data_IF_764379567855
#
_entry.id   IF_764379567855
#
_cell.length_a   1.000
_cell.length_b   1.000
_cell.length_c   1.000
_cell.angle_alpha   90.00
_cell.angle_beta   90.00
_cell.angle_gamma   90.00
#
_symmetry.space_group_name_H-M   'P 1'
#
loop_
_entity.id
_entity.type
_entity.pdbx_description
1 polymer ?
#
# COMPACT_ATOMS: atom_id res chain seq x y z
N UNK A 1 -48.74 36.73 -30.38
CA UNK A 1 -49.00 36.01 -29.86
C UNK A 1 -48.45 34.79 -28.91
N UNK A 2 -48.65 34.58 -27.57
CA UNK A 2 -48.01 34.44 -26.22
C UNK A 2 -48.02 32.87 -26.18
N UNK A 3 -46.64 32.55 -25.65
CA UNK A 3 -46.56 30.96 -25.11
C UNK A 3 -45.03 31.34 -24.61
N UNK A 4 -44.65 31.53 -23.25
CA UNK A 4 -45.06 30.04 -22.20
C UNK A 4 -43.93 29.70 -21.72
N UNK A 5 -43.47 29.76 -20.20
CA UNK A 5 -42.13 28.87 -20.40
C UNK A 5 -42.21 28.03 -20.44
N UNK A 6 -41.29 26.70 -20.49
CA UNK A 6 -40.99 25.16 -21.29
C UNK A 6 -40.65 24.87 -19.48
N UNK A 7 -41.39 23.87 -18.94
CA UNK A 7 -41.02 23.00 -17.42
C UNK A 7 -40.00 22.49 -18.19
N UNK A 8 -38.57 22.14 -17.90
CA UNK A 8 -37.64 21.02 -17.83
C UNK A 8 -38.00 19.98 -16.56
N UNK A 9 -38.65 19.64 -16.62
CA UNK A 9 -39.10 18.68 -15.81
C UNK A 9 -39.21 17.23 -16.20
N UNK A 10 -38.73 16.69 -17.47
CA UNK A 10 -39.24 15.21 -17.46
C UNK A 10 -37.95 14.80 -18.25
N UNK A 11 -37.34 13.07 -18.05
CA UNK A 11 -36.36 12.37 -18.58
C UNK A 11 -35.19 13.05 -18.67
N UNK A 12 -34.47 12.41 -17.41
CA UNK A 12 -33.24 12.16 -16.97
C UNK A 12 -33.29 10.65 -16.82
N UNK A 13 -33.08 9.64 -17.96
CA UNK A 13 -33.43 8.28 -17.49
C UNK A 13 -31.42 7.60 -17.35
N UNK A 14 -31.49 7.85 -15.91
CA UNK A 14 -29.94 7.40 -15.84
C UNK A 14 -30.00 5.45 -16.11
N UNK A 15 -28.71 5.42 -16.82
CA UNK A 15 -29.08 4.58 -17.38
C UNK A 15 -28.45 3.50 -16.27
N UNK A 16 -29.26 1.92 -16.66
CA UNK A 16 -29.42 0.53 -15.90
C UNK A 16 -28.28 0.33 -15.76
N UNK A 17 -27.20 0.76 -15.99
CA UNK A 17 -25.44 0.11 -16.26
C UNK A 17 -24.93 0.92 -14.74
N UNK A 18 -25.26 1.87 -14.30
CA UNK A 18 -24.76 2.60 -13.05
C UNK A 18 -25.10 2.17 -12.02
N UNK A 19 -26.52 1.53 -11.43
CA UNK A 19 -27.61 0.54 -10.93
C UNK A 19 -26.66 -0.32 -10.23
N UNK A 20 -25.93 -1.79 -11.67
CA UNK A 20 -25.56 -2.37 -11.89
C UNK A 20 -24.28 -3.00 -11.06
N UNK A 21 -23.12 -1.51 -11.17
CA UNK A 21 -21.92 -1.55 -10.31
C UNK A 21 -22.51 -1.36 -9.30
N UNK A 22 -22.88 -0.43 -8.57
CA UNK A 22 -23.20 0.15 -7.42
C UNK A 22 -23.91 -1.27 -6.32
N UNK A 23 -24.69 -2.34 -7.32
CA UNK A 23 -24.91 -3.54 -6.97
C UNK A 23 -23.88 -4.54 -6.16
N UNK A 24 -22.85 -4.43 -7.25
CA UNK A 24 -21.83 -5.16 -7.34
C UNK A 24 -20.85 -5.30 -6.45
N UNK A 25 -20.80 -3.88 -6.05
CA UNK A 25 -19.90 -3.19 -5.04
C UNK A 25 -20.63 -3.31 -4.06
N UNK A 26 -21.61 -2.75 -3.56
CA UNK A 26 -22.69 -3.46 -2.27
C UNK A 26 -21.91 -4.97 -1.57
N UNK A 27 -22.45 -5.61 -2.57
CA UNK A 27 -22.46 -7.15 -2.44
C UNK A 27 -20.91 -7.52 -1.96
N UNK A 28 -19.84 -7.00 -2.34
CA UNK A 28 -18.40 -7.16 -2.52
C UNK A 28 -18.12 -6.44 -0.95
N UNK A 29 -18.66 -5.47 -0.55
CA UNK A 29 -18.27 -4.76 0.60
C UNK A 29 -18.94 -5.23 1.31
N UNK A 30 -20.59 -5.63 1.16
CA UNK A 30 -21.80 -6.59 2.69
C UNK A 30 -20.67 -8.04 2.76
N UNK A 31 -20.13 -8.22 1.50
CA UNK A 31 -19.49 -9.90 1.81
C UNK A 31 -18.51 -10.18 2.37
N UNK A 32 -17.48 -9.19 2.46
CA UNK A 32 -16.52 -8.71 3.07
C UNK A 32 -16.59 -8.03 4.63
N UNK A 33 -17.20 -7.52 4.95
CA UNK A 33 -18.03 -6.82 6.16
C UNK A 33 -18.25 -7.78 7.24
N UNK A 34 -19.17 -8.65 5.99
CA UNK A 34 -19.79 -9.58 7.03
C UNK A 34 -18.53 -10.78 7.35
N UNK A 35 -18.03 -11.00 6.76
CA UNK A 35 -17.18 -12.09 6.78
C UNK A 35 -15.94 -11.69 8.27
N UNK A 36 -15.14 -10.59 7.85
CA UNK A 36 -14.14 -9.69 9.18
C UNK A 36 -15.20 -9.24 10.11
N UNK A 37 -16.06 -9.31 10.34
CA UNK A 37 -16.85 -8.86 11.47
C UNK A 37 -17.05 -10.24 11.90
N UNK A 38 -18.13 -11.69 11.50
CA UNK A 38 -17.99 -12.68 11.31
C UNK A 38 -16.80 -13.45 12.38
N UNK A 39 -15.68 -13.60 11.93
CA UNK A 39 -14.52 -13.98 12.51
C UNK A 39 -14.07 -13.10 13.66
N UNK A 40 -14.44 -11.91 13.82
CA UNK A 40 -13.56 -11.26 14.87
C UNK A 40 -15.02 -11.36 15.75
N UNK A 41 -15.89 -11.77 15.74
CA UNK A 41 -17.07 -12.21 16.76
C UNK A 41 -16.74 -13.65 17.25
N UNK A 42 -15.84 -14.57 16.11
CA UNK A 42 -16.26 -15.96 16.49
C UNK A 42 -14.36 -15.83 16.91
N UNK A 43 -13.78 -15.07 17.07
CA UNK A 43 -11.94 -14.67 18.38
C UNK A 43 -12.88 -14.49 19.31
N UNK A 44 -13.62 -13.58 19.34
CA UNK A 44 -14.20 -13.12 20.63
C UNK A 44 -15.30 -14.29 21.64
N UNK A 45 -15.80 -14.76 20.96
CA UNK A 45 -16.73 -15.61 21.94
C UNK A 45 -15.65 -17.52 21.85
N UNK A 46 -14.90 -17.00 22.11
CA UNK A 46 -13.88 -18.01 22.07
C UNK A 46 -12.95 -18.02 23.82
N UNK A 47 -12.75 -16.27 23.65
CA UNK A 47 -11.84 -16.15 24.96
C UNK A 47 -12.28 -15.48 26.23
N UNK A 48 -13.80 -15.66 26.03
CA UNK A 48 -14.58 -15.58 27.19
C UNK A 48 -14.93 -16.21 28.21
N UNK A 49 -14.10 -17.88 28.42
CA UNK A 49 -14.44 -18.38 28.95
C UNK A 49 -13.50 -18.97 30.41
N UNK A 50 -12.32 -17.76 30.26
CA UNK A 50 -11.56 -18.70 31.47
C UNK A 50 -10.95 -17.44 32.11
N UNK A 51 -11.05 -16.27 32.09
CA UNK A 51 -11.07 -15.00 32.78
C UNK A 51 -12.09 -14.28 33.82
N UNK A 52 -12.43 -14.78 34.65
CA UNK A 52 -12.87 -14.63 35.45
C UNK A 52 -12.77 -15.32 36.82
N UNK A 53 -11.83 -15.50 37.36
CA UNK A 53 -11.13 -16.10 38.88
C UNK A 53 -9.79 -15.18 39.04
N UNK A 54 -9.86 -14.60 39.79
CA UNK A 54 -8.57 -13.61 40.60
C UNK A 54 -8.22 -11.93 40.62
N UNK A 55 -9.54 -11.52 40.93
CA UNK A 55 -9.17 -10.17 41.73
C UNK A 55 -10.41 -10.07 42.92
N UNK A 56 -9.81 -10.59 44.17
CA UNK A 56 -10.23 -10.23 45.29
C UNK A 56 -9.88 -9.32 46.05
N UNK A 57 -10.25 -7.92 46.43
CA UNK A 57 -9.59 -7.40 47.84
C UNK A 57 -9.58 -7.36 48.93
N UNK A 58 -8.19 -7.33 49.84
CA UNK A 58 -8.25 -7.25 51.50
C UNK A 58 -9.31 -6.41 52.03
N UNK A 59 -9.95 -7.31 53.01
CA UNK A 59 -10.33 -6.09 54.35
C UNK A 59 -10.79 -7.57 55.15
N UNK A 60 -10.24 -7.01 56.87
CA UNK A 60 -11.03 -7.67 57.78
C UNK A 60 -12.01 -8.47 58.06
N UNK A 61 -12.46 -9.69 58.84
CA UNK A 61 -13.55 -10.08 59.64
C UNK A 61 -13.46 -9.35 60.86
N UNK A 62 -14.60 -9.51 61.75
CA UNK A 62 -15.36 -10.48 62.43
C UNK A 62 -16.72 -11.12 61.88
N UNK A 63 -17.14 -12.45 62.53
CA UNK A 63 -18.15 -13.25 62.79
C UNK A 63 -19.53 -12.68 63.74
N UNK A 64 -20.12 -13.30 63.63
CA UNK A 64 -20.87 -14.72 63.24
C UNK A 64 -22.96 -14.54 63.28
N UNK A 65 -22.85 -15.71 62.45
CA UNK A 65 -24.38 -16.16 62.42
C UNK A 65 -25.77 -15.63 61.56
N UNK A 66 -26.49 -16.13 60.82
CA UNK A 66 -27.68 -16.76 60.89
C UNK A 66 -28.24 -17.96 59.81
N UNK A 67 -28.72 -19.04 59.91
CA UNK A 67 -29.76 -19.46 59.61
C UNK A 67 -29.60 -20.47 57.74
N UNK A 68 -28.96 -21.55 58.04
CA UNK A 68 -29.90 -21.93 56.61
C UNK A 68 -30.98 -22.24 56.15
N UNK A 69 -31.45 -22.27 55.68
CA UNK A 69 -32.51 -23.19 54.30
C UNK A 69 -32.85 -22.91 53.03
N UNK A 70 -33.17 -23.64 52.30
CA UNK A 70 -33.14 -23.93 50.96
C UNK A 70 -34.36 -23.69 50.23
N UNK A 71 -34.14 -23.30 48.26
CA UNK A 71 -35.17 -23.02 47.19
C UNK A 71 -34.47 -23.45 46.56
N UNK A 72 -34.96 -24.70 46.35
CA UNK A 72 -35.13 -25.73 44.76
C UNK A 72 -35.99 -24.47 43.59
N UNK A 73 -35.34 -24.10 43.02
CA UNK A 73 -36.26 -23.55 41.57
C UNK A 73 -35.97 -22.48 40.93
N UNK A 74 -34.98 -23.13 40.27
CA UNK A 74 -34.74 -22.64 38.80
C UNK A 74 -33.62 -23.26 37.81
N UNK A 75 -34.30 -24.56 37.29
CA UNK A 75 -33.14 -25.46 36.86
C UNK A 75 -33.79 -26.43 35.76
N UNK A 76 -34.72 -25.53 34.74
CA UNK A 76 -35.67 -26.50 33.89
C UNK A 76 -36.44 -25.16 32.91
N UNK A 77 -35.27 -24.73 32.00
CA UNK A 77 -35.45 -24.12 30.72
C UNK A 77 -34.25 -23.73 29.78
N UNK A 78 -33.37 -24.72 29.85
CA UNK A 78 -32.16 -24.89 29.20
C UNK A 78 -33.10 -26.01 27.96
N UNK A 79 -33.55 -25.11 26.83
CA UNK A 79 -34.10 -26.56 25.50
C UNK A 79 -32.63 -26.48 25.21
N UNK A 80 -32.29 -27.77 24.99
CA UNK A 80 -31.14 -28.54 23.74
C UNK A 80 -31.41 -27.75 22.77
N UNK A 81 -30.45 -26.62 22.14
CA UNK A 81 -30.23 -26.46 21.26
C UNK A 81 -28.92 -27.60 20.86
N UNK A 82 -29.31 -28.32 19.71
CA UNK A 82 -28.02 -29.50 18.77
C UNK A 82 -27.07 -28.59 18.50
N UNK A 83 -25.73 -28.93 19.01
CA UNK A 83 -24.81 -28.30 18.85
C UNK A 83 -24.41 -28.75 16.94
N UNK A 84 -24.88 -28.35 16.34
CA UNK A 84 -24.90 -28.48 14.53
C UNK A 84 -23.03 -28.96 14.62
N UNK A 85 -22.36 -30.25 14.42
CA UNK A 85 -21.18 -30.75 14.17
C UNK A 85 -21.19 -30.17 12.29
N UNK A 86 -19.78 -29.47 12.74
CA UNK A 86 -19.65 -28.65 11.26
C UNK A 86 -19.71 -29.57 10.22
N UNK A 87 -19.59 -29.90 9.20
CA UNK A 87 -20.37 -31.20 7.93
C UNK A 87 -18.65 -31.29 7.45
N UNK A 88 -18.48 -32.26 7.10
CA UNK A 88 -16.85 -32.39 6.59
C UNK A 88 -16.71 -31.31 5.96
N UNK A 89 -17.31 -30.43 4.64
CA UNK A 89 -16.83 -29.33 3.60
C UNK A 89 -16.58 -28.23 4.72
N UNK A 90 -17.11 -27.94 5.89
CA UNK A 90 -17.09 -26.47 6.83
C UNK A 90 -15.76 -26.98 7.44
N UNK A 91 -15.31 -28.06 7.85
CA UNK A 91 -14.11 -28.49 8.74
C UNK A 91 -12.84 -28.24 7.63
N UNK A 92 -13.17 -28.69 6.02
CA UNK A 92 -11.99 -28.41 4.86
C UNK A 92 -12.04 -26.99 4.84
N UNK A 93 -13.12 -26.00 4.49
CA UNK A 93 -12.94 -25.13 4.67
C UNK A 93 -12.56 -23.88 5.85
N UNK A 94 -12.79 -24.00 6.85
CA UNK A 94 -12.33 -23.70 8.09
C UNK A 94 -10.97 -24.21 8.31
N UNK A 95 -10.02 -25.24 7.62
CA UNK A 95 -8.71 -25.46 8.02
C UNK A 95 -8.23 -24.71 6.68
N UNK A 96 -8.60 -24.54 5.69
CA UNK A 96 -8.29 -23.99 4.56
C UNK A 96 -8.19 -22.27 5.07
N UNK A 97 -9.21 -21.65 5.71
CA UNK A 97 -8.88 -20.33 6.15
C UNK A 97 -7.97 -20.22 7.18
N UNK A 98 -7.49 -21.01 7.86
CA UNK A 98 -6.36 -20.72 8.94
C UNK A 98 -5.20 -20.72 8.18
N UNK A 99 -4.68 -21.92 7.81
CA UNK A 99 -3.87 -21.88 6.42
C UNK A 99 -3.62 -20.43 5.98
N UNK A 100 -4.54 -19.94 5.21
CA UNK A 100 -4.39 -18.34 4.47
C UNK A 100 -3.99 -17.71 5.69
N UNK A 101 -4.79 -17.22 6.72
CA UNK A 101 -4.46 -16.18 8.03
C UNK A 101 -2.72 -16.58 8.36
N UNK A 102 -1.87 -17.92 7.97
CA UNK A 102 -0.67 -17.44 8.27
C UNK A 102 0.03 -16.30 7.61
N UNK A 103 -0.38 -16.67 6.51
CA UNK A 103 0.27 -16.05 4.98
C UNK A 103 -0.39 -14.57 4.97
N UNK A 104 -1.93 -14.28 5.06
CA UNK A 104 -2.29 -12.96 4.48
C UNK A 104 -1.91 -11.78 5.81
N UNK A 105 -2.08 -10.52 5.37
CA UNK A 105 -1.90 -9.44 5.96
C UNK A 105 -0.37 -9.73 6.08
N UNK A 106 -0.24 -8.92 7.93
CA UNK A 106 1.05 -8.16 8.32
C UNK A 106 1.75 -9.86 8.66
N UNK A 107 1.48 -10.63 8.84
CA UNK A 107 2.07 -11.81 9.28
C UNK A 107 2.75 -11.85 10.94
N UNK A 108 2.06 -11.42 11.90
CA UNK A 108 2.29 -10.87 12.80
C UNK A 108 2.84 -12.36 13.56
N UNK A 109 2.32 -13.20 13.61
CA UNK A 109 2.80 -14.45 14.04
C UNK A 109 4.21 -14.71 13.62
N UNK A 110 4.36 -15.05 12.20
CA UNK A 110 5.93 -15.01 11.69
C UNK A 110 6.35 -14.38 12.30
N UNK A 111 6.43 -12.98 12.65
CA UNK A 111 6.85 -11.73 13.15
C UNK A 111 7.22 -12.21 14.50
N UNK A 112 7.03 -12.41 15.37
CA UNK A 112 6.79 -12.94 16.49
C UNK A 112 7.75 -14.29 16.47
N UNK A 113 7.65 -15.28 15.95
CA UNK A 113 8.89 -16.14 16.02
C UNK A 113 9.90 -15.67 15.69
N UNK A 114 10.10 -15.41 14.49
CA UNK A 114 11.35 -14.53 13.92
C UNK A 114 12.25 -13.61 14.91
N UNK A 115 11.39 -12.71 16.22
CA UNK A 115 12.40 -12.30 16.89
C UNK A 115 13.06 -13.32 17.96
N UNK A 116 13.00 -14.09 17.68
CA UNK A 116 13.16 -15.31 18.54
C UNK A 116 14.65 -16.13 17.58
N UNK A 117 14.93 -15.82 16.45
CA UNK A 117 15.70 -16.74 16.11
C UNK A 117 17.01 -15.58 15.89
N UNK A 118 17.84 -16.27 15.08
CA UNK A 118 19.67 -15.35 14.85
C UNK A 118 19.18 -14.37 13.99
N UNK A 119 19.79 -13.07 13.81
CA UNK A 119 20.06 -11.97 13.29
C UNK A 119 20.04 -12.07 12.34
N UNK A 120 20.59 -12.65 11.43
CA UNK A 120 20.77 -12.86 10.35
C UNK A 120 19.17 -13.52 9.28
N UNK A 121 18.45 -14.02 9.80
CA UNK A 121 16.92 -14.55 9.51
C UNK A 121 16.05 -12.95 9.92
N UNK A 122 16.23 -12.39 11.27
CA UNK A 122 15.47 -11.50 11.33
C UNK A 122 16.15 -9.59 10.14
N UNK A 123 17.23 -9.72 10.12
CA UNK A 123 17.48 -8.98 9.16
C UNK A 123 16.92 -9.53 7.48
N UNK A 124 16.83 -10.37 7.35
CA UNK A 124 16.46 -10.83 5.85
C UNK A 124 14.93 -10.47 6.12
N UNK A 125 14.07 -11.09 6.66
CA UNK A 125 12.54 -10.94 7.32
C UNK A 125 12.20 -9.12 7.31
N UNK A 126 13.01 -8.26 7.78
CA UNK A 126 13.17 -6.93 7.81
C UNK A 126 13.43 -6.50 6.47
N UNK A 127 14.37 -7.26 5.45
CA UNK A 127 14.78 -6.44 4.04
C UNK A 127 13.32 -7.44 3.09
N UNK A 128 12.83 -7.97 3.58
CA UNK A 128 11.85 -8.36 2.60
C UNK A 128 10.57 -7.29 2.69
N UNK A 129 10.11 -7.40 4.05
CA UNK A 129 8.65 -6.26 4.60
C UNK A 129 9.78 -5.12 3.82
N UNK A 130 10.65 -4.80 3.83
CA UNK A 130 11.11 -3.60 3.30
C UNK A 130 10.77 -3.23 1.68
N UNK A 131 11.09 -4.17 0.87
CA UNK A 131 10.38 -4.57 -0.63
C UNK A 131 9.09 -4.28 -0.83
N UNK A 132 8.50 -5.18 0.55
CA UNK A 132 7.27 -4.59 -0.04
C UNK A 132 6.49 -3.31 0.38
N UNK A 133 7.00 -2.70 1.30
CA UNK A 133 6.72 -1.49 2.30
C UNK A 133 6.77 -0.18 1.07
N UNK A 134 7.18 -0.10 0.19
CA UNK A 134 6.97 0.49 -1.00
C UNK A 134 5.33 0.98 -1.32
N UNK A 135 4.78 -0.16 -1.68
CA UNK A 135 2.93 -0.14 -1.64
C UNK A 135 2.64 -0.46 -0.35
N UNK A 136 3.15 -0.20 0.37
CA UNK A 136 2.23 -0.47 2.21
C UNK A 136 1.95 -1.30 2.34
N UNK A 137 2.95 -2.69 2.10
CA UNK A 137 2.95 -3.87 2.54
C UNK A 137 3.79 -4.35 3.51
N UNK A 138 2.93 -4.74 5.15
CA UNK A 138 3.68 -5.26 5.83
C UNK A 138 3.97 -6.36 5.96
N UNK A 139 4.46 -7.67 4.70
CA UNK A 139 4.13 -9.18 4.14
C UNK A 139 5.62 -9.19 4.22
N UNK A 140 6.32 -10.34 4.83
CA UNK A 140 7.68 -11.20 4.04
C UNK A 140 7.14 -12.18 2.49
N UNK A 141 6.52 -12.24 2.94
CA UNK A 141 6.00 -13.48 1.50
C UNK A 141 5.87 -12.60 0.09
N UNK A 142 5.06 -11.69 0.30
CA UNK A 142 5.15 -10.34 -0.65
C UNK A 142 6.17 -9.90 -0.97
N UNK A 143 6.87 -10.04 -0.07
CA UNK A 143 8.25 -9.17 -0.38
C UNK A 143 9.13 -9.88 -0.83
N UNK A 144 9.32 -11.46 -0.57
CA UNK A 144 9.64 -12.26 -1.45
C UNK A 144 9.35 -12.35 -2.92
N UNK A 145 7.78 -12.55 -3.10
CA UNK A 145 7.40 -12.29 -4.43
C UNK A 145 7.90 -11.51 -5.34
N UNK A 146 7.68 -9.92 -4.22
CA UNK A 146 8.40 -8.94 -5.17
C UNK A 146 9.96 -9.09 -5.51
N UNK A 147 10.72 -9.28 -4.81
CA UNK A 147 12.03 -9.88 -5.11
C UNK A 147 11.99 -10.84 -6.66
N UNK A 148 11.28 -11.92 -6.32
CA UNK A 148 10.77 -12.46 -7.47
C UNK A 148 10.74 -12.03 -8.46
N UNK A 149 10.11 -11.36 -8.50
CA UNK A 149 9.57 -10.63 -9.99
C UNK A 149 10.63 -9.36 -10.08
N UNK A 150 11.19 -8.16 -9.53
CA UNK A 150 12.30 -7.85 -9.72
C UNK A 150 13.95 -8.90 -10.84
N UNK A 151 13.64 -10.07 -9.83
CA UNK A 151 14.80 -11.03 -10.37
C UNK A 151 14.05 -11.32 -12.22
N UNK A 152 12.60 -11.74 -11.67
CA UNK A 152 12.14 -11.56 -13.31
C UNK A 152 12.47 -10.45 -14.54
N UNK A 153 12.26 -9.50 -14.04
CA UNK A 153 12.55 -7.82 -14.82
C UNK A 153 13.87 -7.90 -15.03
N UNK A 154 14.90 -8.01 -14.44
CA UNK A 154 16.65 -7.49 -14.79
C UNK A 154 16.93 -8.03 -13.29
N UNK A 155 18.06 -8.99 -13.19
CA UNK A 155 19.00 -8.97 -12.05
C UNK A 155 20.29 -8.64 -11.58
N UNK A 156 19.96 -7.14 -12.30
CA UNK A 156 21.28 -6.16 -12.20
C UNK A 156 20.34 -4.79 -11.36
N UNK A 157 18.98 -4.88 -11.51
CA UNK A 157 17.72 -3.92 -10.86
C UNK A 157 17.71 -4.84 -9.96
N UNK A 158 17.29 -5.62 -9.60
CA UNK A 158 17.06 -6.59 -8.46
C UNK A 158 18.10 -6.49 -7.35
N UNK A 159 19.25 -6.71 -7.94
CA UNK A 159 20.45 -6.64 -6.96
C UNK A 159 20.96 -5.28 -6.70
N UNK A 160 20.62 -4.19 -6.93
CA UNK A 160 20.78 -2.87 -6.74
C UNK A 160 19.37 -2.88 -5.91
N UNK A 161 18.91 -3.12 -5.53
CA UNK A 161 17.44 -3.18 -5.01
C UNK A 161 17.44 -3.65 -3.80
N UNK A 162 18.18 -4.96 -3.63
CA UNK A 162 18.60 -5.67 -3.02
C UNK A 162 19.50 -4.92 -1.88
N UNK A 163 20.62 -4.14 -2.50
CA UNK A 163 21.73 -3.49 -1.64
C UNK A 163 21.14 -2.38 -1.18
N UNK A 164 19.86 -1.14 -1.53
CA UNK A 164 19.88 -0.15 -1.49
C UNK A 164 19.07 -0.44 -0.09
N UNK A 165 18.02 -1.82 -0.21
CA UNK A 165 17.62 -2.02 0.96
C UNK A 165 17.99 -2.28 2.39
N UNK A 166 19.07 -3.18 2.02
CA UNK A 166 19.91 -3.62 3.04
C UNK A 166 20.84 -2.52 3.61
N UNK A 167 21.42 -1.79 3.21
CA UNK A 167 22.01 -0.68 3.53
C UNK A 167 21.17 0.30 4.06
N UNK A 168 19.90 0.75 4.02
CA UNK A 168 19.07 1.87 4.51
C UNK A 168 19.03 0.91 5.87
N UNK A 169 18.44 -0.49 5.87
CA UNK A 169 18.05 -0.50 7.31
C UNK A 169 19.54 -1.57 8.19
N UNK A 170 20.49 -1.32 7.57
CA UNK A 170 21.95 -1.72 8.26
C UNK A 170 22.03 0.29 9.21
N UNK A 171 21.86 0.75 8.20
CA UNK A 171 21.79 2.46 8.95
C UNK A 171 21.12 2.81 9.50
N UNK A 172 19.67 2.41 9.54
CA UNK A 172 18.70 2.38 10.90
C UNK A 172 19.04 1.74 11.77
N UNK A 173 19.91 0.44 12.11
CA UNK A 173 20.10 -0.17 12.60
C UNK A 173 21.66 0.89 13.60
N UNK A 174 22.51 1.39 12.80
CA UNK A 174 23.74 2.12 12.90
C UNK A 174 23.41 3.71 13.71
N UNK A 175 21.95 3.78 13.08
CA UNK A 175 21.75 5.16 13.88
C UNK A 175 20.60 5.05 15.20
N UNK A 176 20.28 3.88 15.34
CA UNK A 176 19.92 3.59 16.57
C UNK A 176 18.58 3.80 16.17
N UNK A 177 17.63 3.40 15.15
CA UNK A 177 16.11 4.02 15.58
C UNK A 177 15.21 3.02 15.86
N UNK A 178 14.03 3.54 15.71
CA UNK A 178 13.03 2.45 16.34
C UNK A 178 13.14 0.82 15.82
N UNK A 179 13.26 0.12 16.81
CA UNK A 179 12.93 -1.18 16.88
C UNK A 179 11.99 -1.89 15.94
N UNK A 180 10.63 -0.79 16.29
CA UNK A 180 9.15 -2.08 15.54
C UNK A 180 9.07 -1.51 13.96
N UNK A 181 9.84 -0.16 13.94
CA UNK A 181 9.63 0.30 12.42
C UNK A 181 10.89 0.08 11.67
N UNK A 182 11.95 -0.56 12.00
CA UNK A 182 13.08 -1.12 11.16
C UNK A 182 12.34 -2.80 10.96
N UNK A 183 11.61 -3.09 12.26
CA UNK A 183 11.04 -4.81 11.91
C UNK A 183 9.82 -4.80 11.01
N UNK A 184 9.01 -3.85 10.57
CA UNK A 184 8.10 -3.63 9.65
C UNK A 184 8.49 -3.38 8.67
N UNK A 185 9.53 -3.18 8.34
CA UNK A 185 10.51 -2.76 7.14
C UNK A 185 10.04 -1.35 6.58
N UNK A 186 9.71 -0.46 7.40
CA UNK A 186 9.44 1.21 7.41
C UNK A 186 11.06 2.06 6.91
N UNK A 187 12.37 1.31 7.20
CA UNK A 187 13.11 1.92 7.29
C UNK A 187 13.80 1.29 5.90
N UNK A 188 13.42 0.24 5.21
CA UNK A 188 13.85 -0.33 4.17
C UNK A 188 13.23 0.32 2.45
N UNK A 189 12.01 0.75 2.90
CA UNK A 189 11.46 0.48 1.67
C UNK A 189 11.86 2.14 0.72
N UNK A 190 12.66 2.83 0.82
CA UNK A 190 13.60 3.99 0.69
C UNK A 190 14.61 3.91 -0.38
N UNK A 191 15.32 2.60 0.67
CA UNK A 191 16.52 2.31 0.12
C UNK A 191 16.44 1.31 -1.34
N UNK A 192 15.04 0.57 -1.07
CA UNK A 192 15.21 -0.32 -2.43
C UNK A 192 14.66 0.69 -3.38
N UNK A 193 13.81 1.63 -3.68
CA UNK A 193 13.59 2.56 -4.76
C UNK A 193 15.07 3.47 -4.93
N UNK A 194 16.09 3.57 -3.93
CA UNK A 194 16.92 4.25 -4.57
C UNK A 194 17.78 3.62 -5.14
N UNK A 195 18.21 2.33 -4.95
CA UNK A 195 18.77 1.18 -5.41
C UNK A 195 18.15 1.17 -6.92
N UNK A 196 17.01 0.56 -6.79
CA UNK A 196 16.54 0.66 -8.68
C UNK A 196 16.28 1.52 -9.33
N UNK A 197 15.92 2.78 -8.56
CA UNK A 197 15.92 4.23 -9.71
C UNK A 197 17.20 4.61 -10.16
N UNK A 198 18.72 4.05 -9.29
CA UNK A 198 19.41 4.70 -9.80
C UNK A 198 19.83 3.52 -10.98
N UNK A 199 19.70 2.41 -10.74
CA UNK A 199 19.93 1.40 -11.99
C UNK A 199 19.39 1.60 -13.23
N UNK A 200 18.48 2.23 -13.07
CA UNK A 200 17.29 3.06 -14.07
C UNK A 200 17.59 3.94 -15.08
N UNK A 201 18.36 4.77 -14.02
CA UNK A 201 18.61 6.22 -14.72
C UNK A 201 19.83 6.08 -15.04
N UNK A 202 21.10 5.21 -14.40
CA UNK A 202 22.57 5.20 -15.35
C UNK A 202 22.41 4.61 -16.68
N UNK A 203 23.36 5.88 -17.46
CA UNK A 203 23.64 5.54 -18.90
C UNK A 203 24.61 4.12 -19.23
N UNK A 204 25.72 3.92 -17.91
CA UNK A 204 26.62 2.78 -18.02
C UNK A 204 25.85 1.24 -18.15
N UNK A 205 24.43 1.51 -18.55
CA UNK A 205 23.75 0.25 -18.58
C UNK A 205 23.75 -0.88 -17.19
N UNK A 206 23.71 -2.21 -17.70
CA UNK A 206 23.55 -3.37 -16.29
C UNK A 206 25.25 -3.75 -16.16
N UNK A 207 25.44 -4.44 -14.92
CA UNK A 207 26.13 -4.78 -14.31
C UNK A 207 27.96 -3.35 -14.33
N UNK A 208 27.39 -2.33 -14.21
CA UNK A 208 28.05 -1.51 -13.84
C UNK A 208 28.97 -1.35 -12.48
N UNK A 209 29.41 -2.14 -11.80
CA UNK A 209 30.07 -2.49 -10.15
C UNK A 209 29.80 -1.24 -9.41
N UNK A 210 30.47 -0.09 -10.37
CA UNK A 210 30.69 1.22 -9.51
C UNK A 210 29.70 1.77 -8.88
N UNK A 211 28.72 1.16 -9.57
CA UNK A 211 27.06 1.91 -9.28
C UNK A 211 26.93 1.80 -7.96
N UNK A 212 27.27 0.58 -7.28
CA UNK A 212 26.93 -0.17 -6.12
C UNK A 212 27.93 0.93 -4.76
N UNK A 213 28.70 1.63 -5.18
CA UNK A 213 29.02 2.88 -4.04
C UNK A 213 28.10 3.74 -3.97
N UNK A 214 27.71 4.42 -5.08
CA UNK A 214 26.94 5.46 -4.70
C UNK A 214 25.67 5.30 -4.65
N UNK A 215 25.00 4.58 -4.69
CA UNK A 215 24.41 3.53 -4.45
C UNK A 215 23.77 2.89 -2.84
N UNK A 216 25.45 2.65 -2.27
CA UNK A 216 25.24 2.13 -0.79
C UNK A 216 25.13 3.28 -0.31
N UNK A 217 25.82 4.46 -0.81
CA UNK A 217 26.15 5.69 0.20
C UNK A 217 24.09 6.24 0.21
N UNK A 218 23.57 6.50 -0.98
CA UNK A 218 22.76 7.09 -1.00
C UNK A 218 21.56 6.56 -0.16
N UNK A 219 21.85 5.09 -0.16
CA UNK A 219 20.45 4.09 0.89
C UNK A 219 20.89 4.13 2.18
N UNK A 220 21.92 4.62 2.82
CA UNK A 220 22.42 4.84 3.99
C UNK A 220 22.07 6.17 4.63
N UNK A 221 21.72 7.16 3.21
CA UNK A 221 21.21 8.09 4.02
C UNK A 221 19.77 8.29 3.80
N UNK A 222 18.89 7.15 3.54
CA UNK A 222 17.72 7.07 3.36
C UNK A 222 17.05 7.06 5.13
N UNK A 223 17.51 6.66 6.39
CA UNK A 223 16.84 6.63 7.45
C UNK A 223 17.13 7.84 8.16
N UNK A 224 18.05 8.95 7.73
CA UNK A 224 18.73 10.23 7.96
C UNK A 224 17.34 11.20 7.62
N UNK A 225 17.28 11.42 6.40
CA UNK A 225 16.03 11.85 5.57
C UNK A 225 14.77 11.22 6.05
N UNK A 226 14.46 10.39 6.30
CA UNK A 226 13.00 9.79 6.84
C UNK A 226 13.44 10.30 8.43
N UNK A 227 13.79 10.16 9.18
CA UNK A 227 14.33 10.94 10.51
C UNK A 227 13.31 12.26 10.53
N UNK A 228 14.27 12.78 9.77
CA UNK A 228 14.35 14.61 9.44
C UNK A 228 13.19 14.50 9.41
N UNK A 229 12.38 13.88 7.64
CA UNK A 229 10.97 14.30 7.71
C UNK A 229 9.87 13.93 8.49
N UNK A 230 10.26 12.78 9.32
CA UNK A 230 8.96 12.43 10.41
C UNK A 230 9.33 13.25 11.29
N UNK A 231 10.13 13.90 11.48
CA UNK A 231 10.01 15.13 13.19
C UNK A 231 8.93 16.20 12.61
N UNK A 232 8.99 16.75 11.07
CA UNK A 232 7.76 17.67 10.86
C UNK A 232 6.78 16.91 10.45
N UNK A 233 6.46 16.01 9.65
CA UNK A 233 5.25 15.51 9.74
C UNK A 233 4.41 14.78 10.53
N UNK A 234 5.30 14.54 11.98
CA UNK A 234 4.53 13.83 12.63
C UNK A 234 3.42 14.61 13.12
N UNK A 235 4.11 16.09 13.45
CA UNK A 235 3.15 17.06 14.09
C UNK A 235 1.92 17.33 13.29
N UNK A 236 1.53 16.81 12.59
CA UNK A 236 -0.09 16.23 11.35
C UNK A 236 -0.67 15.21 11.46
N UNK A 237 0.17 14.37 11.70
CA UNK A 237 -0.12 12.61 12.17
C UNK A 237 0.19 12.30 10.40
N UNK A 238 0.74 12.88 9.74
CA UNK A 238 1.32 12.37 8.36
C UNK A 238 2.46 11.36 8.10
N UNK A 239 2.11 10.36 7.50
CA UNK A 239 3.53 9.90 6.86
C UNK A 239 4.83 10.43 6.09
N UNK A 240 5.91 9.65 6.10
CA UNK A 240 6.99 10.43 5.20
C UNK A 240 6.89 10.14 3.71
N UNK A 241 6.19 8.97 3.41
CA UNK A 241 6.14 8.51 2.39
C UNK A 241 7.22 8.28 1.47
N UNK A 242 7.53 7.83 0.32
CA UNK A 242 8.62 7.88 -0.87
C UNK A 242 9.52 9.59 -0.87
N UNK A 243 8.98 10.33 -0.08
CA UNK A 243 10.20 11.60 -0.37
C UNK A 243 11.48 11.15 0.29
N UNK A 244 12.10 10.61 1.21
CA UNK A 244 13.26 10.45 1.18
C UNK A 244 14.01 9.79 -0.21
N UNK A 245 13.38 8.46 -0.79
CA UNK A 245 14.06 8.00 -2.38
C UNK A 245 14.02 9.43 -3.20
N UNK A 246 12.57 10.02 -2.78
CA UNK A 246 12.43 10.84 -4.33
C UNK A 246 13.54 12.21 -4.10
N UNK A 247 14.02 13.02 -3.05
CA UNK A 247 14.97 13.46 -2.91
C UNK A 247 16.09 13.24 -3.09
N UNK A 248 16.69 11.64 -3.08
CA UNK A 248 18.16 11.44 -2.77
C UNK A 248 18.43 11.09 -4.04
N UNK A 249 17.23 9.95 -4.91
CA UNK A 249 17.67 9.81 -6.36
C UNK A 249 18.11 11.28 -6.77
N UNK A 250 17.14 12.35 -7.17
CA UNK A 250 17.33 13.41 -7.10
C UNK A 250 18.21 14.14 -7.20
N UNK A 251 19.09 14.25 -5.71
CA UNK A 251 20.18 14.73 -5.70
C UNK A 251 21.37 14.32 -6.20
N UNK A 252 21.33 12.47 -6.29
CA UNK A 252 21.98 12.17 -7.11
C UNK A 252 22.49 12.42 -8.74
N UNK A 253 21.43 12.15 -9.31
CA UNK A 253 21.13 12.78 -10.07
C UNK A 253 21.58 14.29 -10.76
N UNK A 254 21.11 14.76 -9.94
CA UNK A 254 21.94 16.37 -10.31
C UNK A 254 23.41 16.54 -9.91
N UNK A 255 23.48 15.90 -8.69
CA UNK A 255 24.95 16.43 -8.54
C UNK A 255 26.17 15.32 -9.87
N UNK A 256 25.50 14.28 -10.36
CA UNK A 256 26.29 13.58 -11.44
C UNK A 256 26.16 14.05 -12.59
N UNK A 257 24.49 14.12 -13.31
CA UNK A 257 24.09 14.36 -14.89
C UNK A 257 24.73 13.56 -15.52
N UNK A 258 24.29 14.27 -17.18
CA UNK A 258 24.17 13.07 -18.07
C UNK A 258 26.00 13.39 -17.88
N UNK A 259 26.72 13.76 -18.37
CA UNK A 259 28.04 14.57 -18.24
C UNK A 259 29.21 13.93 -17.44
N UNK A 260 28.42 13.35 -16.21
CA UNK A 260 29.49 12.59 -15.46
C UNK A 260 30.46 11.69 -16.26
N UNK A 261 31.82 12.09 -15.89
CA UNK A 261 32.63 10.87 -16.14
C UNK A 261 32.32 9.57 -16.02
N UNK A 262 32.00 9.31 -14.18
CA UNK A 262 31.85 7.93 -13.62
C UNK A 262 30.60 7.54 -13.56
N UNK A 263 29.67 8.19 -13.17
CA UNK A 263 28.12 8.11 -13.13
C UNK A 263 26.78 8.85 -13.98
N UNK A 264 27.20 8.65 -15.20
CA UNK A 264 26.57 9.55 -16.21
C UNK A 264 24.91 8.80 -16.49
N UNK A 265 23.87 9.77 -16.11
CA UNK A 265 22.54 9.57 -15.89
C UNK A 265 22.10 9.71 -17.75
N UNK A 266 20.55 8.60 -17.78
CA UNK A 266 19.87 9.03 -18.63
C UNK A 266 19.87 10.06 -19.77
N UNK A 267 19.99 10.65 -20.68
CA UNK A 267 19.46 11.90 -20.88
C UNK A 267 17.81 12.89 -20.96
N UNK A 268 17.76 13.21 -20.24
CA UNK A 268 16.20 13.52 -19.97
C UNK A 268 16.35 14.83 -20.54
N UNK A 269 15.09 15.16 -21.17
CA UNK A 269 14.62 16.43 -22.18
C UNK A 269 13.48 17.19 -21.74
N UNK A 270 13.00 18.24 -21.89
CA UNK A 270 11.88 18.75 -21.68
C UNK A 270 11.39 18.77 -23.44
N UNK A 271 9.92 18.45 -23.44
CA UNK A 271 8.90 18.64 -24.55
C UNK A 271 9.41 20.08 -25.20
N UNK A 272 9.46 20.14 -26.62
CA UNK A 272 9.99 20.83 -27.56
C UNK A 272 8.89 21.14 -28.71
N UNK A 273 7.74 19.75 -28.84
CA UNK A 273 7.21 19.61 -30.14
C UNK A 273 5.94 18.94 -29.60
N UNK A 274 4.78 18.91 -30.05
CA UNK A 274 3.51 18.64 -30.17
C UNK A 274 3.55 17.21 -30.42
N UNK A 275 3.65 16.27 -29.49
CA UNK A 275 3.24 14.53 -29.79
C UNK A 275 2.94 14.71 -30.98
N UNK A 276 2.95 13.65 -32.33
CA UNK A 276 1.81 13.56 -33.48
C UNK A 276 0.76 12.21 -32.85
N UNK A 277 -0.31 12.10 -32.63
CA UNK A 277 -1.07 11.37 -32.02
C UNK A 277 -2.20 11.09 -32.90
N UNK A 278 -1.63 9.70 -33.38
CA UNK A 278 -3.33 9.30 -34.76
C UNK A 278 -4.17 8.17 -33.77
N UNK A 279 -5.38 8.78 -33.52
CA UNK A 279 -5.85 8.23 -32.47
C UNK A 279 -6.53 6.89 -33.54
N UNK A 280 -6.16 6.39 -34.52
CA UNK A 280 -7.03 4.67 -35.30
C UNK A 280 -5.74 4.11 -34.65
N UNK A 281 -4.19 4.63 -34.58
CA UNK A 281 -3.01 3.53 -34.30
C UNK A 281 -3.01 3.25 -32.51
N UNK A 282 -3.90 3.30 -31.90
CA UNK A 282 -4.41 3.28 -30.37
C UNK A 282 -4.22 1.79 -30.41
N UNK A 283 -3.31 0.93 -29.63
CA UNK A 283 -4.00 -0.43 -29.42
C UNK A 283 -4.36 -0.57 -27.75
N UNK A 284 -5.46 -1.58 -27.96
CA UNK A 284 -6.02 -1.72 -26.86
C UNK A 284 -5.67 -2.90 -26.03
N UNK A 285 -4.92 -3.58 -26.67
CA UNK A 285 -4.33 -4.74 -25.72
C UNK A 285 -3.22 -4.08 -25.34
N UNK A 286 -2.52 -3.45 -26.05
CA UNK A 286 -0.99 -2.38 -24.97
C UNK A 286 -2.09 -1.67 -23.50
N UNK A 287 -3.35 -1.38 -24.28
CA UNK A 287 -3.91 -0.69 -22.56
C UNK A 287 -4.29 -1.50 -21.40
N UNK A 288 -4.83 -2.51 -21.97
CA UNK A 288 -4.95 -3.84 -20.97
C UNK A 288 -3.75 -3.88 -20.34
N UNK A 289 -2.79 -4.01 -21.08
CA UNK A 289 -1.01 -4.16 -20.96
C UNK A 289 -0.99 -3.12 -19.63
N UNK A 290 -0.93 -2.52 -20.01
CA UNK A 290 -0.41 -0.66 -19.22
C UNK A 290 -1.03 -0.84 -17.52
N UNK A 291 -2.12 -1.55 -17.47
CA UNK A 291 -2.57 -1.74 -16.01
C UNK A 291 -1.73 -2.51 -15.24
N UNK A 292 -1.16 -3.92 -15.55
CA UNK A 292 -0.33 -4.46 -14.50
C UNK A 292 1.45 -3.57 -14.78
N UNK A 293 1.54 -2.96 -15.89
CA UNK A 293 3.00 -2.31 -16.24
C UNK A 293 3.16 -0.60 -15.35
N UNK A 294 1.60 -0.43 -15.18
CA UNK A 294 1.60 0.67 -14.58
C UNK A 294 1.75 0.39 -13.13
N UNK A 295 1.61 -1.05 -12.15
CA UNK A 295 1.96 -1.32 -11.08
C UNK A 295 3.28 -1.93 -11.28
N UNK A 296 4.30 -2.54 -11.82
CA UNK A 296 5.75 -2.58 -12.08
C UNK A 296 6.27 -1.40 -11.82
N UNK A 297 6.07 -0.86 -12.58
CA UNK A 297 6.40 1.21 -12.91
C UNK A 297 6.91 1.59 -11.40
N UNK A 298 5.88 1.40 -10.02
CA UNK A 298 5.86 1.86 -9.07
C UNK A 298 7.45 1.09 -8.40
N UNK A 299 8.53 -0.06 -9.18
CA UNK A 299 9.62 -0.49 -8.67
C UNK A 299 10.65 0.03 -10.35
N UNK A 300 10.19 0.96 -10.93
CA UNK A 300 10.99 1.07 -12.03
C UNK A 300 10.86 -0.39 -13.70
N UNK A 301 9.83 -1.07 -13.38
CA UNK A 301 9.55 -2.41 -13.92
C UNK A 301 8.88 -2.17 -15.17
N UNK A 302 9.21 -2.22 -16.59
CA UNK A 302 8.28 -2.20 -17.60
C UNK A 302 7.71 -3.62 -17.61
N UNK A 303 7.77 -4.87 -17.93
CA UNK A 303 7.51 -6.11 -18.16
C UNK A 303 5.80 -5.97 -17.40
N UNK A 304 5.50 -6.56 -17.88
CA UNK A 304 3.97 -6.28 -17.52
C UNK A 304 3.61 -7.99 -17.01
N UNK A 305 4.44 -8.86 -17.34
CA UNK A 305 4.35 -10.18 -16.01
C UNK A 305 5.16 -9.87 -14.96
N UNK A 306 6.04 -8.99 -14.86
CA UNK A 306 6.94 -8.21 -13.21
C UNK A 306 5.50 -7.94 -12.18
N UNK A 307 4.85 -6.96 -13.35
CA UNK A 307 3.54 -6.38 -12.66
C UNK A 307 2.13 -7.50 -12.57
N UNK A 308 2.33 -8.34 -13.08
CA UNK A 308 1.46 -9.39 -12.45
C UNK A 308 1.80 -10.18 -11.27
N UNK A 309 2.98 -10.41 -10.98
CA UNK A 309 3.39 -11.17 -10.12
C UNK A 309 3.72 -9.93 -8.57
N UNK A 310 3.82 -8.66 -8.80
CA UNK A 310 3.42 -7.78 -7.90
C UNK A 310 2.06 -7.48 -7.41
N UNK A 311 0.95 -7.88 -8.58
CA UNK A 311 -0.51 -8.03 -8.52
C UNK A 311 -0.51 -9.49 -7.41
N UNK A 312 -0.10 -10.67 -7.75
CA UNK A 312 -0.13 -11.48 -6.78
C UNK A 312 -0.05 -11.14 -5.01
N UNK A 313 1.69 -10.21 -5.16
CA UNK A 313 2.07 -10.17 -4.10
C UNK A 313 1.15 -9.39 -2.88
N UNK A 314 0.61 -8.34 -3.27
CA UNK A 314 -0.29 -7.69 -3.13
C UNK A 314 -1.80 -8.20 -2.46
N UNK A 315 -2.18 -9.15 -3.38
CA UNK A 315 -3.36 -9.96 -3.61
C UNK A 315 -3.22 -10.47 -1.85
N UNK A 316 -2.06 -11.69 -1.76
CA UNK A 316 -2.12 -12.55 -0.45
C UNK A 316 -1.67 -11.42 0.46
N UNK A 317 -1.65 -9.98 0.51
CA UNK A 317 -1.32 -9.88 2.03
C UNK A 317 -2.83 -8.92 1.98
N UNK A 318 -3.43 -8.32 0.95
CA UNK A 318 -4.07 -7.75 1.15
C UNK A 318 -5.33 -7.12 -0.35
N UNK A 319 -6.13 -8.22 -0.57
CA UNK A 319 -6.92 -7.86 -1.50
C UNK A 319 -7.59 -6.49 -2.16
N UNK A 320 -7.90 -5.77 -0.80
CA UNK A 320 -7.94 -4.66 -0.87
C UNK A 320 -7.22 -3.34 -1.53
N UNK A 321 -5.64 -3.73 -0.80
CA UNK A 321 -5.06 -2.97 -1.72
C UNK A 321 -4.36 -3.39 -2.86
N UNK A 322 -4.57 -4.42 -3.37
CA UNK A 322 -5.00 -5.04 -4.57
C UNK A 322 -5.91 -4.09 -5.38
N UNK A 323 -6.65 -4.16 -5.20
CA UNK A 323 -7.75 -3.83 -5.85
C UNK A 323 -7.72 -2.10 -5.92
N UNK A 324 -7.14 -1.76 -5.22
CA UNK A 324 -6.92 0.24 -5.20
C UNK A 324 -5.59 0.05 -5.70
N UNK A 325 -4.81 -0.49 -6.18
CA UNK A 325 -3.56 -0.75 -7.00
C UNK A 325 -4.09 -0.67 -8.29
N UNK A 326 -4.77 -1.71 -9.08
CA UNK A 326 -5.27 -1.72 -10.16
C UNK A 326 -6.15 -0.91 -10.55
N UNK A 327 -6.88 -0.29 -9.59
CA UNK A 327 -8.21 1.08 -9.77
C UNK A 327 -6.84 2.06 -9.99
N UNK A 328 -5.89 2.44 -9.41
CA UNK A 328 -4.86 3.62 -9.77
C UNK A 328 -4.24 3.40 -10.70
N UNK A 329 -3.97 2.02 -11.24
CA UNK A 329 -3.21 1.97 -12.50
C UNK A 329 -4.64 2.73 -13.70
N UNK A 330 -5.49 1.78 -13.81
CA UNK A 330 -6.50 2.52 -14.31
C UNK A 330 -6.82 3.10 -14.56
N UNK A 331 -7.12 3.89 -13.72
CA UNK A 331 -7.38 5.26 -13.28
C UNK A 331 -6.19 6.59 -14.02
N UNK A 332 -4.86 6.29 -13.86
CA UNK A 332 -3.54 6.68 -14.58
C UNK A 332 -3.50 6.52 -15.71
N UNK A 333 -3.89 5.94 -15.98
CA UNK A 333 -4.06 5.48 -17.72
C UNK A 333 -4.94 6.17 -18.34
N UNK A 334 -6.09 5.89 -18.07
CA UNK A 334 -7.20 6.79 -18.84
C UNK A 334 -6.87 8.42 -18.47
N UNK A 335 -6.73 9.19 -17.49
CA UNK A 335 -6.45 10.45 -17.29
C UNK A 335 -5.24 10.89 -18.66
N UNK A 336 -4.17 9.61 -18.77
CA UNK A 336 -3.10 9.64 -19.71
C UNK A 336 -3.58 10.53 -21.29
N UNK A 337 -4.47 9.36 -21.46
CA UNK A 337 -5.81 9.21 -22.77
C UNK A 337 -6.68 10.84 -22.85
N UNK A 338 -7.28 10.82 -21.28
CA UNK A 338 -7.99 12.46 -21.71
C UNK A 338 -6.79 13.68 -21.60
N UNK A 339 -5.74 13.38 -21.28
CA UNK A 339 -4.66 14.33 -21.85
C UNK A 339 -4.04 14.95 -23.08
N UNK A 340 -4.15 13.71 -24.16
CA UNK A 340 -3.29 12.79 -25.01
C UNK A 340 -1.89 13.25 -24.97
N UNK A 341 -2.14 12.20 -23.96
CA UNK A 341 -0.38 11.93 -23.82
C UNK A 341 -0.11 10.79 -25.19
N UNK A 342 1.42 10.70 -24.92
CA UNK A 342 1.95 10.24 -25.91
C UNK A 342 1.28 8.67 -26.23
N UNK A 343 0.92 7.39 -26.71
CA UNK A 343 0.12 6.28 -26.14
C UNK A 343 1.46 5.41 -25.69
N UNK A 344 2.87 5.14 -26.36
CA UNK A 344 4.02 4.38 -25.77
C UNK A 344 4.40 4.73 -24.02
N UNK A 345 4.04 6.31 -23.85
CA UNK A 345 4.00 6.35 -22.41
C UNK A 345 3.08 6.47 -21.52
N UNK A 346 1.98 5.92 -21.71
CA UNK A 346 0.70 4.88 -21.29
C UNK A 346 0.79 3.84 -21.03
N UNK A 347 1.29 3.11 -22.50
CA UNK A 347 1.54 1.38 -22.63
C UNK A 347 2.92 0.97 -21.81
N UNK A 348 3.51 1.89 -21.41
CA UNK A 348 5.13 2.20 -20.77
C UNK A 348 4.58 2.16 -18.98
N UNK A 349 3.26 2.32 -18.89
CA UNK A 349 2.36 2.49 -17.33
C UNK A 349 3.31 3.95 -16.44
N UNK A 350 3.91 4.96 -17.02
CA UNK A 350 4.69 6.32 -16.71
C UNK A 350 3.34 7.06 -16.06
N UNK A 351 1.85 6.53 -16.42
CA UNK A 351 0.77 7.36 -16.00
C UNK A 351 -0.01 6.40 -15.24
N UNK A 352 0.66 5.10 -14.92
CA UNK A 352 -0.43 4.67 -13.99
C UNK A 352 0.36 4.41 -12.03
N UNK A 353 1.57 4.49 -12.05
CA UNK A 353 2.52 3.75 -11.06
C UNK A 353 2.13 5.58 -9.75
N UNK A 354 2.33 6.37 -9.99
CA UNK A 354 1.95 7.32 -8.77
C UNK A 354 0.50 7.44 -8.71
N UNK A 355 -0.46 7.46 -9.80
CA UNK A 355 -2.10 6.68 -9.54
C UNK A 355 -2.26 5.59 -8.68
N UNK A 356 -1.11 4.43 -8.81
CA UNK A 356 -1.15 3.38 -8.14
C UNK A 356 -1.17 3.71 -6.50
N UNK A 357 0.26 4.58 -5.89
CA UNK A 357 0.10 4.31 -4.82
C UNK A 357 -0.51 5.49 -3.79
N UNK A 358 -1.13 6.61 -4.75
CA UNK A 358 -2.33 7.40 -4.47
C UNK A 358 -3.32 6.84 -3.87
N UNK A 359 -4.23 6.14 -5.00
CA UNK A 359 -5.21 4.98 -4.79
C UNK A 359 -5.37 4.48 -3.67
N UNK A 360 -3.71 3.47 -3.46
CA UNK A 360 -3.98 2.49 -1.60
C UNK A 360 -3.56 3.48 -0.84
N UNK A 361 -3.19 3.96 -1.14
CA UNK A 361 -2.93 5.19 0.78
C UNK A 361 -4.43 5.73 0.77
N UNK A 362 -4.92 6.21 0.02
CA UNK A 362 -6.21 6.78 0.70
C UNK A 362 -7.34 5.74 0.55
N UNK A 363 -7.09 4.84 -0.01
CA UNK A 363 -8.43 3.66 -0.37
C UNK A 363 -7.91 2.56 0.73
N UNK A 364 -8.31 2.90 1.85
CA UNK A 364 -8.03 1.72 3.07
C UNK A 364 -6.65 1.86 3.75
N UNK A 365 -6.04 3.06 3.58
CA UNK A 365 -4.41 2.53 4.17
C UNK A 365 -4.15 3.65 5.10
N UNK A 366 -4.55 5.06 4.82
CA UNK A 366 -4.22 6.34 5.84
C UNK A 366 -5.71 6.93 6.00
N UNK A 367 -7.05 6.14 5.59
CA UNK A 367 -8.62 6.24 5.44
C UNK A 367 -9.34 5.09 5.71
N UNK A 368 -10.07 4.86 6.94
CA UNK A 368 -11.17 3.97 7.25
C UNK A 368 -11.74 4.06 5.69
N UNK A 369 -12.10 2.63 5.42
CA UNK A 369 -12.87 2.10 4.10
C UNK A 369 -13.92 2.24 4.70
N UNK A 370 -14.59 3.35 3.37
CA UNK A 370 -15.90 3.27 2.85
C UNK A 370 -16.58 3.93 1.81
N UNK A 371 -17.40 3.87 1.06
CA UNK A 371 -17.67 4.21 -0.27
C UNK A 371 -17.04 6.12 -0.42
N UNK A 372 -17.27 6.97 0.49
CA UNK A 372 -16.89 7.89 -0.18
C UNK A 372 -15.73 8.30 -0.11
N UNK A 373 -14.38 7.48 0.64
CA UNK A 373 -13.35 7.31 0.85
C UNK A 373 -13.01 6.61 0.00
N UNK A 374 -13.38 5.58 -0.74
CA UNK A 374 -12.96 5.18 -2.32
C UNK A 374 -13.23 5.86 -3.35
N UNK A 375 -13.93 6.71 -3.62
CA UNK A 375 -14.50 7.84 -4.25
C UNK A 375 -13.17 8.67 -4.72
N UNK A 376 -12.72 8.99 -2.57
CA UNK A 376 -11.92 9.73 -2.42
C UNK A 376 -10.22 9.69 -3.09
N UNK A 377 -10.56 8.11 -2.73
CA UNK A 377 -9.25 7.62 -3.59
C UNK A 377 -8.77 7.79 -5.37
N UNK A 378 -10.04 7.33 -5.82
CA UNK A 378 -10.57 7.88 -7.59
C UNK A 378 -9.67 9.17 -7.57
N UNK A 379 -10.20 10.01 -6.87
CA UNK A 379 -10.25 11.60 -6.90
C UNK A 379 -8.76 12.00 -6.97
N UNK A 380 -8.23 11.33 -5.68
CA UNK A 380 -6.70 11.37 -5.51
C UNK A 380 -5.88 10.78 -6.47
N UNK A 381 -6.10 9.79 -7.38
CA UNK A 381 -5.36 9.03 -8.26
C UNK A 381 -5.31 9.82 -9.44
N UNK A 382 -7.06 10.32 -9.97
CA UNK A 382 -6.63 11.36 -11.34
C UNK A 382 -6.02 12.63 -10.93
N UNK A 383 -6.13 13.03 -9.73
CA UNK A 383 -5.50 14.18 -9.40
C UNK A 383 -3.92 14.07 -9.22
N UNK A 384 -3.52 12.66 -8.73
CA UNK A 384 -2.39 12.66 -9.22
C UNK A 384 -1.62 12.23 -10.38
N UNK A 385 -2.47 11.81 -11.50
CA UNK A 385 -1.96 11.59 -12.79
C UNK A 385 -1.76 12.69 -13.60
N UNK A 386 -3.01 14.04 -12.86
CA UNK A 386 -2.49 15.22 -13.76
C UNK A 386 -1.04 16.10 -13.01
N UNK A 387 -1.38 15.96 -11.75
CA UNK A 387 0.62 16.16 -11.13
C UNK A 387 1.83 15.87 -11.58
N UNK A 388 1.73 14.26 -11.87
CA UNK A 388 2.32 13.41 -12.69
C UNK A 388 2.77 14.19 -13.96
N UNK A 389 2.09 14.14 -14.85
CA UNK A 389 2.34 15.46 -15.79
C UNK A 389 2.85 16.59 -16.14
N UNK A 390 2.49 17.26 -14.98
CA UNK A 390 2.93 18.86 -14.55
C UNK A 390 4.28 18.75 -14.13
N UNK A 391 4.83 17.76 -12.92
CA UNK A 391 5.79 17.38 -12.42
C UNK A 391 7.19 17.15 -13.33
N UNK A 392 6.70 15.95 -14.25
CA UNK A 392 7.29 15.12 -15.58
C UNK A 392 7.66 16.40 -15.88
N UNK A 393 6.96 17.51 -16.44
CA UNK A 393 7.12 18.76 -17.47
C UNK A 393 8.41 19.73 -16.93
N UNK A 394 7.77 20.20 -15.53
CA UNK A 394 9.14 20.68 -14.60
C UNK A 394 10.26 19.91 -14.32
N UNK A 395 10.08 19.06 -14.13
CA UNK A 395 12.10 18.09 -13.83
C UNK A 395 12.46 17.66 -14.91
N UNK A 396 11.88 17.91 -15.84
CA UNK A 396 12.34 17.66 -17.10
C UNK A 396 13.52 18.59 -17.98
N UNK A 397 13.25 19.91 -17.24
CA UNK A 397 14.03 21.24 -17.73
C UNK A 397 15.16 21.09 -17.03
N UNK A 398 15.51 20.48 -15.77
CA UNK A 398 16.62 20.24 -14.53
C UNK A 398 17.01 19.09 -15.23
N UNK A 399 16.51 18.42 -16.40
CA UNK A 399 17.55 16.86 -16.30
C UNK A 399 16.66 15.41 -15.62
N UNK A 400 15.69 15.82 -14.57
CA UNK A 400 14.86 14.69 -13.69
C UNK A 400 14.13 14.27 -13.92
N UNK A 401 13.98 12.80 -13.58
CA UNK A 401 12.52 12.67 -13.59
C UNK A 401 11.31 12.70 -12.62
N UNK A 402 10.50 12.53 -12.92
CA UNK A 402 9.56 12.72 -11.94
C UNK A 402 9.10 12.07 -10.85
N UNK A 403 9.79 10.61 -10.52
CA UNK A 403 9.47 10.00 -9.85
C UNK A 403 8.91 9.88 -9.23
N UNK A 404 8.53 9.48 -7.77
CA UNK A 404 7.08 9.71 -7.24
C UNK A 404 6.44 10.85 -6.08
N UNK A 405 7.31 11.71 -6.73
CA UNK A 405 6.59 12.98 -6.14
C UNK A 405 5.18 13.12 -6.72
N UNK A 406 5.03 13.18 -7.41
CA UNK A 406 3.53 13.31 -8.01
C UNK A 406 2.60 12.28 -6.36
N UNK A 407 3.06 11.19 -6.61
CA UNK A 407 1.66 10.64 -5.75
C UNK A 407 2.14 11.29 -3.61
N UNK A 408 3.77 11.41 -3.80
CA UNK A 408 3.83 12.26 -2.39
C UNK A 408 2.68 13.44 -1.66
N UNK A 409 2.73 13.79 -2.56
CA UNK A 409 2.69 15.79 -3.10
C UNK A 409 1.07 15.33 -3.04
N UNK A 410 -0.03 14.60 -4.30
CA UNK A 410 -1.07 14.18 -3.89
C UNK A 410 -1.85 13.66 -2.63
N UNK A 411 -0.87 12.63 -2.17
CA UNK A 411 -1.63 11.88 -1.01
C UNK A 411 -1.55 12.81 0.17
N UNK A 412 -0.02 13.34 0.52
CA UNK A 412 -0.30 14.65 1.52
C UNK A 412 -1.18 15.52 1.30
N UNK A 413 -1.48 16.42 0.58
CA UNK A 413 -2.67 16.90 0.57
C UNK A 413 -3.96 16.40 0.59
N UNK A 414 -4.49 15.31 0.23
CA UNK A 414 -5.63 14.66 0.24
C UNK A 414 -5.61 13.99 2.16
N UNK A 415 -4.70 13.99 2.38
CA UNK A 415 -4.56 13.43 4.05
C UNK A 415 -4.22 14.75 4.88
N UNK A 416 -4.25 15.99 4.03
CA UNK A 416 -4.21 17.52 5.26
C UNK A 416 -5.85 17.69 4.59
N UNK A 417 -6.42 17.37 4.30
CA UNK A 417 -8.50 17.88 4.26
C UNK A 417 -8.87 17.40 5.37
N UNK A 418 -9.69 18.90 5.77
CA UNK A 418 -10.33 18.17 6.92
C UNK A 418 -12.01 18.62 6.40
N UNK A 419 -13.30 17.81 6.88
CA UNK A 419 -14.33 17.61 6.40
C UNK A 419 -15.24 17.53 7.85
N UNK A 420 -16.52 17.86 7.67
CA UNK A 420 -17.83 17.63 8.51
C UNK A 420 -18.18 16.30 8.53
N UNK A 421 -17.99 15.35 7.23
CA UNK A 421 -18.02 13.96 6.79
C UNK A 421 -17.66 12.91 7.67
N UNK A 422 -18.97 12.68 8.67
CA UNK A 422 -18.05 11.65 9.44
C UNK A 422 -17.84 10.20 8.67
N UNK A 423 -17.95 9.67 7.83
CA UNK A 423 -17.39 8.83 6.82
C UNK A 423 -15.98 9.00 6.35
N UNK A 424 -15.61 10.16 6.21
CA UNK A 424 -14.51 10.22 5.80
C UNK A 424 -13.33 10.18 7.33
N UNK A 425 -13.13 9.20 7.57
CA UNK A 425 -12.43 8.91 8.82
C UNK A 425 -10.78 9.01 8.25
N UNK A 426 -9.76 9.77 8.67
CA UNK A 426 -8.22 9.27 8.70
C UNK A 426 -8.12 8.60 9.50
N UNK A 427 -7.12 7.47 9.37
CA UNK A 427 -6.55 6.76 10.20
C UNK A 427 -5.50 7.35 10.97
N UNK A 428 -5.32 7.02 12.83
CA UNK A 428 -4.05 7.63 12.99
C UNK A 428 -2.95 6.79 12.75
N UNK A 429 -1.60 7.28 12.22
CA UNK A 429 -0.52 6.99 12.25
C UNK A 429 0.02 5.25 12.94
N UNK A 430 -0.27 5.59 14.23
CA UNK A 430 -0.23 4.68 15.20
C UNK A 430 -0.84 3.21 14.70
N UNK A 431 -2.05 3.14 14.48
CA UNK A 431 -2.70 2.30 13.60
C UNK A 431 -2.52 2.32 12.53
N UNK A 432 -2.43 2.62 11.60
CA UNK A 432 -1.67 2.44 10.19
C UNK A 432 -0.39 1.81 10.15
N UNK A 433 0.10 2.20 10.91
CA UNK A 433 1.81 1.37 10.97
C UNK A 433 1.90 0.53 12.59
N UNK A 434 0.86 0.04 12.81
CA UNK A 434 0.74 -0.26 14.34
C UNK A 434 -1.04 -1.17 14.39
N UNK A 435 -1.40 -2.48 13.23
CA UNK A 435 -2.52 -2.74 13.52
C UNK A 435 -3.13 -3.66 14.94
N UNK A 436 -2.66 -3.19 16.23
CA UNK A 436 -2.64 -3.51 17.25
C UNK A 436 -3.70 -2.99 18.32
N UNK A 437 -4.25 -1.86 17.55
CA UNK A 437 -5.61 -0.98 18.42
C UNK A 437 -6.88 -0.97 17.61
N UNK A 438 -7.02 -1.76 16.84
CA UNK A 438 -8.03 -1.87 15.88
C UNK A 438 -8.86 -3.43 16.43
N UNK A 439 -9.06 -3.01 18.05
CA UNK A 439 -9.69 -4.25 18.62
C UNK A 439 -10.45 -3.71 19.73
N UNK A 440 -11.70 -2.64 19.14
CA UNK A 440 -11.79 -2.03 20.49
C UNK A 440 -13.04 -1.28 20.21
#
# INVERSE_FOLDING_TARGET
MTRGPIDCTKDCKISTSEYSSARIIKKIYRFEWRNTVEVAWKEHAGLNLDISQELEPLTMNPSPEVSAQPKKQAQEMIGHQPSEVPSTVQRATLGLFRVISYFSGDMKIFGEWTKRQFFLLQLLDWVLRGAAQVMFVNNPLSGLIIFGGLIFQNRWLALNGFVGTLFATISALLLHQSRGAIATGLYGYNGILVGLLMAVFSDKGDWYWWLLLPNIFMSMTCPIVSSALASINSRWDLPVFTLPFNILVCLHMVATGHYNHHFPQVLIQPRTSLPNITWSEIDVAKLFRAVPVGIGQVYGCDNPWTGGIFIVALFISSPITCLHATIGSTVGMVAGLALAAPFENIYFGLWGYNCVLACIAIGGMFYALTWQTHLLAIVCAFFCAYLGSAITNVMSTFGLPACTWPFCLSALVFLLITTETKSIYKLPLSESQNPGYVSG
#
